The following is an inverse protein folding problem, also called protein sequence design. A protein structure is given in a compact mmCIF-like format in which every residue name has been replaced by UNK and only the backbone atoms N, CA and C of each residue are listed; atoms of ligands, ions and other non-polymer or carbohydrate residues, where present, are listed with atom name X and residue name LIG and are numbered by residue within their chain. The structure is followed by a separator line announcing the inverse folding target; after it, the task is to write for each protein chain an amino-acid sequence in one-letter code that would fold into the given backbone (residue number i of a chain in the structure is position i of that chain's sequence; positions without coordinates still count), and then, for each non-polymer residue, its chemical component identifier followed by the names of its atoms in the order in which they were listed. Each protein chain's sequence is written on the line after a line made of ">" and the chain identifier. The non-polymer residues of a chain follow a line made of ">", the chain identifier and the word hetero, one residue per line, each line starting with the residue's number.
data_IF_724639260797
#
_entry.id   IF_724639260797
#
_cell.length_a   1.000
_cell.length_b   1.000
_cell.length_c   1.000
_cell.angle_alpha   90.00
_cell.angle_beta   90.00
_cell.angle_gamma   90.00
#
_symmetry.space_group_name_H-M   'P 1'
#
loop_
_entity.id
_entity.type
_entity.pdbx_description
1 polymer ?
#
# COMPACT_ATOMS: atom_id res chain seq x y z
N UNK A 1 -10.54 7.23 32.28
CA UNK A 1 -9.06 6.89 31.95
C UNK A 1 -8.96 6.70 30.43
N UNK A 2 -9.68 5.77 29.56
CA UNK A 2 -9.98 5.66 28.73
C UNK A 2 -9.93 6.49 27.27
N UNK A 3 -11.15 7.14 27.43
CA UNK A 3 -11.51 8.45 26.71
C UNK A 3 -10.89 9.42 26.25
N UNK A 4 -9.62 9.82 27.31
CA UNK A 4 -8.63 10.76 26.88
C UNK A 4 -7.87 10.59 25.93
N UNK A 5 -7.13 9.52 25.73
CA UNK A 5 -6.25 8.56 24.84
C UNK A 5 -6.71 8.45 23.70
N UNK A 6 -7.73 8.15 23.51
CA UNK A 6 -8.56 7.90 21.75
C UNK A 6 -8.97 9.62 21.27
N UNK A 7 -9.73 10.70 22.86
CA UNK A 7 -9.38 12.13 22.16
C UNK A 7 -8.21 12.63 21.60
N UNK A 8 -7.00 12.42 22.30
CA UNK A 8 -5.90 12.79 21.86
C UNK A 8 -5.14 12.18 20.81
N UNK A 9 -5.57 10.73 20.20
CA UNK A 9 -5.37 10.11 19.32
C UNK A 9 -5.96 10.08 18.08
N UNK A 10 -6.76 10.61 18.12
CA UNK A 10 -7.78 11.48 16.94
C UNK A 10 -7.93 12.73 16.72
N UNK A 11 -6.92 13.56 17.42
CA UNK A 11 -7.12 15.03 17.77
C UNK A 11 -5.64 14.93 16.87
N UNK A 12 -4.23 14.60 17.20
CA UNK A 12 -3.31 14.08 16.84
C UNK A 12 -3.49 13.65 14.87
N UNK A 13 -4.10 12.56 14.81
CA UNK A 13 -4.58 11.85 13.53
C UNK A 13 -5.14 13.16 12.27
N UNK A 14 -6.02 13.97 13.11
CA UNK A 14 -6.59 15.17 12.26
C UNK A 14 -5.18 16.77 12.19
N UNK A 15 -4.84 16.89 13.15
CA UNK A 15 -3.52 17.83 12.92
C UNK A 15 -2.83 17.17 11.84
N UNK A 16 -2.13 16.20 11.65
CA UNK A 16 -1.32 15.15 10.79
C UNK A 16 -2.05 15.13 9.27
N UNK A 17 -3.06 14.97 8.97
CA UNK A 17 -4.02 15.93 8.09
C UNK A 17 -4.30 17.16 7.64
N UNK A 18 -3.99 17.95 8.47
CA UNK A 18 -4.10 19.70 8.58
C UNK A 18 -2.81 19.60 7.85
N UNK A 19 -1.68 19.10 8.02
CA UNK A 19 -0.55 19.20 7.21
C UNK A 19 -0.41 19.25 5.43
N UNK A 20 -1.23 17.89 5.32
CA UNK A 20 -1.64 17.43 3.96
C UNK A 20 -2.57 18.25 3.23
N UNK A 21 -3.35 19.66 3.81
CA UNK A 21 -4.63 19.83 3.59
C UNK A 21 -3.85 21.42 3.32
N UNK A 22 -2.97 22.18 3.94
CA UNK A 22 -2.28 22.92 3.87
C UNK A 22 -1.39 23.10 2.51
N UNK A 23 -0.87 21.90 2.31
CA UNK A 23 0.58 21.50 1.62
C UNK A 23 -0.18 21.42 -0.09
N UNK A 24 -1.38 20.76 0.05
CA UNK A 24 -2.43 21.04 -0.65
C UNK A 24 -2.87 22.46 -1.57
N UNK A 25 -3.60 23.62 -0.38
CA UNK A 25 -3.53 24.67 -0.63
C UNK A 25 -2.85 25.43 -1.14
N UNK A 26 -1.01 25.67 -0.50
CA UNK A 26 0.11 25.57 -1.54
C UNK A 26 0.65 25.25 -2.81
N UNK A 27 -0.02 24.11 -3.36
CA UNK A 27 0.21 23.51 -4.21
C UNK A 27 -0.09 24.03 -5.16
N UNK A 28 0.82 24.34 -6.21
CA UNK A 28 0.15 24.88 -8.26
C UNK A 28 -0.50 23.97 -8.65
N UNK A 29 -1.48 24.47 -8.91
CA UNK A 29 -2.48 23.40 -9.83
C UNK A 29 -1.75 23.01 -10.85
N UNK A 30 -1.91 22.25 -11.48
CA UNK A 30 -1.02 21.49 -13.03
C UNK A 30 -2.57 22.26 -14.17
N UNK A 31 -1.14 22.75 -15.06
CA UNK A 31 -2.64 23.41 -15.59
C UNK A 31 -3.46 22.78 -16.01
N UNK A 32 -4.73 23.03 -16.24
CA UNK A 32 -6.13 22.21 -16.00
C UNK A 32 -6.03 21.86 -17.80
N UNK A 33 -6.33 20.41 -17.87
CA UNK A 33 -6.62 20.28 -19.42
C UNK A 33 -7.81 20.62 -19.98
N UNK A 34 -8.35 21.74 -20.31
CA UNK A 34 -9.55 22.15 -20.82
C UNK A 34 -9.82 20.60 -21.84
N UNK A 35 -11.03 19.90 -21.18
CA UNK A 35 -12.01 19.16 -21.82
C UNK A 35 -13.21 19.59 -22.01
N UNK A 36 -13.65 19.81 -23.44
CA UNK A 36 -15.00 20.35 -23.74
C UNK A 36 -15.81 19.99 -22.25
N UNK A 37 -17.10 20.72 -21.61
CA UNK A 37 -17.84 20.84 -21.07
C UNK A 37 -19.02 19.52 -21.51
N UNK A 38 -18.79 18.56 -20.81
CA UNK A 38 -20.25 17.37 -20.59
C UNK A 38 -21.19 18.05 -20.92
N UNK A 39 -21.91 17.65 -21.96
CA UNK A 39 -23.48 18.52 -22.09
C UNK A 39 -24.61 17.80 -20.92
N UNK A 40 -24.35 16.48 -20.81
CA UNK A 40 -25.18 15.50 -20.34
C UNK A 40 -24.26 14.51 -19.19
N UNK A 41 -25.12 14.43 -18.19
CA UNK A 41 -24.38 12.89 -17.17
C UNK A 41 -23.82 12.18 -17.61
N UNK A 42 -24.59 11.18 -18.75
CA UNK A 42 -24.13 10.25 -19.72
C UNK A 42 -22.70 10.10 -20.32
N UNK A 43 -22.54 11.51 -20.84
CA UNK A 43 -21.40 12.09 -21.32
C UNK A 43 -19.95 12.19 -19.76
N UNK A 44 -20.78 13.23 -19.52
CA UNK A 44 -19.91 13.44 -17.75
C UNK A 44 -19.30 11.45 -17.51
N UNK A 45 -20.34 10.35 -17.80
CA UNK A 45 -20.01 9.41 -17.16
C UNK A 45 -19.02 8.65 -18.16
N UNK A 46 -19.45 8.96 -19.00
CA UNK A 46 -18.45 8.86 -19.98
C UNK A 46 -17.09 8.73 -20.21
N UNK A 47 -17.10 10.16 -20.25
CA UNK A 47 -15.66 10.87 -19.63
C UNK A 47 -14.59 10.69 -18.75
N UNK A 48 -15.37 10.48 -17.61
CA UNK A 48 -14.67 9.72 -16.16
C UNK A 48 -14.66 8.54 -16.62
N UNK A 49 -15.11 7.35 -16.87
CA UNK A 49 -14.71 6.06 -17.01
C UNK A 49 -14.90 5.19 -18.00
N UNK A 50 -15.53 5.72 -19.11
CA UNK A 50 -15.47 5.04 -20.12
C UNK A 50 -14.38 4.95 -20.73
N UNK A 51 -14.09 6.92 -21.23
CA UNK A 51 -12.99 6.91 -22.15
C UNK A 51 -11.56 6.75 -21.29
N UNK A 52 -11.13 6.80 -20.16
CA UNK A 52 -9.94 6.63 -19.67
C UNK A 52 -9.68 4.78 -19.80
N UNK A 53 -10.71 3.93 -19.42
CA UNK A 53 -10.77 2.82 -19.83
C UNK A 53 -10.32 2.05 -21.52
N UNK A 54 -11.04 2.91 -21.85
CA UNK A 54 -11.06 2.84 -23.49
C UNK A 54 -9.62 2.87 -23.77
N UNK A 55 -9.23 4.24 -23.50
CA UNK A 55 -7.65 4.18 -24.29
C UNK A 55 -6.77 3.51 -23.57
N UNK A 56 -7.06 3.25 -21.91
CA UNK A 56 -5.95 2.29 -21.51
C UNK A 56 -5.84 0.88 -22.67
N UNK A 57 -7.30 0.46 -22.90
CA UNK A 57 -7.13 -0.92 -23.63
C UNK A 57 -6.53 -0.40 -24.70
N UNK A 58 -6.84 0.31 -25.65
CA UNK A 58 -6.52 0.75 -26.88
C UNK A 58 -5.05 0.88 -27.01
N UNK A 59 -4.56 1.37 -25.98
CA UNK A 59 -3.05 1.95 -26.27
C UNK A 59 -1.98 0.14 -25.89
N UNK A 60 -2.40 -0.53 -24.77
CA UNK A 60 -2.18 -1.60 -24.58
C UNK A 60 -2.88 -3.05 -24.79
N UNK A 61 -3.98 -3.19 -25.17
CA UNK A 61 -4.57 -4.30 -25.97
C UNK A 61 -4.32 -5.32 -25.10
N UNK A 62 -4.10 -6.45 -25.43
CA UNK A 62 -3.52 -7.96 -24.38
C UNK A 62 -3.40 -7.48 -23.26
N UNK A 63 -2.10 -6.41 -23.49
CA UNK A 63 -1.40 -6.15 -22.24
C UNK A 63 -1.78 -5.87 -21.19
N UNK A 64 -2.61 -4.97 -21.27
CA UNK A 64 -3.60 -4.24 -20.57
C UNK A 64 -4.30 -5.13 -19.35
N UNK A 65 -4.97 -6.05 -19.79
CA UNK A 65 -5.49 -7.55 -19.33
C UNK A 65 -4.53 -7.76 -18.61
N UNK A 66 -3.02 -8.34 -18.53
CA UNK A 66 -2.10 -8.93 -18.22
C UNK A 66 -1.60 -7.81 -16.69
N UNK A 67 -1.69 -6.70 -17.10
CA UNK A 67 -1.21 -5.41 -16.29
C UNK A 67 -2.17 -5.32 -14.80
N UNK A 68 -3.88 -5.81 -15.76
CA UNK A 68 -5.22 -5.48 -14.95
C UNK A 68 -4.84 -6.78 -13.59
N UNK A 69 -4.63 -8.22 -14.40
CA UNK A 69 -4.92 -9.24 -14.27
C UNK A 69 -3.29 -9.42 -12.46
N UNK A 70 -2.64 -8.86 -13.04
CA UNK A 70 -0.86 -8.84 -12.17
C UNK A 70 -1.75 -7.81 -11.03
N UNK A 71 -1.92 -6.78 -10.99
CA UNK A 71 -2.49 -5.97 -9.92
C UNK A 71 -3.58 -6.30 -8.97
N UNK A 72 -4.40 -6.92 -9.78
CA UNK A 72 -5.44 -7.34 -9.22
C UNK A 72 -5.06 -9.03 -8.53
N UNK A 73 -4.50 -9.90 -8.83
CA UNK A 73 -3.41 -10.86 -7.95
C UNK A 73 -2.54 -10.60 -6.62
N UNK A 74 -1.77 -9.42 -7.13
CA UNK A 74 -1.45 -8.66 -6.10
C UNK A 74 -2.22 -8.26 -5.02
N UNK A 75 -3.09 -7.47 -5.11
CA UNK A 75 -3.75 -6.35 -4.47
C UNK A 75 -4.82 -7.49 -3.60
N UNK A 76 -5.18 -8.36 -4.06
CA UNK A 76 -6.01 -9.37 -3.12
C UNK A 76 -5.34 -10.36 -2.57
N UNK A 77 -4.12 -10.67 -2.40
CA UNK A 77 -2.86 -11.34 -1.49
C UNK A 77 -2.81 -10.34 -0.37
N UNK A 78 -2.54 -9.31 -0.81
CA UNK A 78 -2.45 -7.70 0.11
C UNK A 78 -3.03 -7.66 1.26
N UNK A 79 -4.56 -8.08 0.65
CA UNK A 79 -5.53 -7.67 1.15
C UNK A 79 -6.08 -8.94 2.48
N UNK A 80 -5.70 -9.90 1.81
CA UNK A 80 -5.94 -11.27 2.63
C UNK A 80 -5.06 -11.59 3.29
N UNK A 81 -3.59 -10.59 3.30
CA UNK A 81 -2.41 -10.94 4.16
C UNK A 81 -3.19 -10.08 5.76
N UNK A 82 -3.52 -8.67 5.13
CA UNK A 82 -3.95 -7.96 5.87
C UNK A 82 -5.32 -8.20 6.99
N UNK A 83 -5.81 -8.80 6.54
CA UNK A 83 -7.10 -9.43 7.62
C UNK A 83 -6.55 -10.73 7.83
N UNK A 84 -5.43 -11.35 7.40
CA UNK A 84 -5.08 -12.54 8.47
C UNK A 84 -4.48 -12.57 9.64
N UNK A 85 -3.57 -11.41 9.11
CA UNK A 85 -1.94 -11.17 10.05
C UNK A 85 -2.69 -11.34 11.37
N UNK A 86 -3.69 -10.33 12.18
CA UNK A 86 -4.18 -10.43 13.34
C UNK A 86 -4.70 -11.71 13.85
N UNK A 87 -5.31 -12.44 13.13
CA UNK A 87 -5.98 -13.77 13.97
C UNK A 87 -4.64 -15.03 14.12
N UNK A 88 -3.94 -14.62 12.80
CA UNK A 88 -2.41 -15.23 12.93
C UNK A 88 -1.04 -15.42 14.07
N UNK A 89 -1.54 -14.20 14.71
CA UNK A 89 -0.33 -13.42 15.73
C UNK A 89 -1.14 -13.83 16.75
N UNK A 90 -2.42 -13.80 16.80
CA UNK A 90 -3.08 -14.52 17.91
C UNK A 90 -2.93 -16.02 18.69
N UNK A 91 -3.19 -16.67 17.31
CA UNK A 91 -3.12 -18.42 17.21
C UNK A 91 -1.65 -18.72 17.77
N UNK A 92 -0.33 -17.91 16.99
CA UNK A 92 0.82 -17.71 17.34
C UNK A 92 1.19 -17.41 18.77
N UNK A 93 -0.03 -17.14 19.80
CA UNK A 93 0.43 -16.77 21.24
C UNK A 93 1.24 -15.29 21.44
N UNK A 94 1.12 -14.25 20.24
CA UNK A 94 1.80 -12.66 20.70
C UNK A 94 0.78 -11.98 21.41
N UNK A 95 1.42 -11.50 22.15
CA UNK A 95 0.79 -10.40 23.28
C UNK A 95 0.05 -9.16 22.15
N UNK A 96 -0.65 -8.50 22.48
CA UNK A 96 -1.52 -7.34 21.99
C UNK A 96 -0.24 -6.56 21.44
N UNK A 97 0.34 -5.38 22.47
CA UNK A 97 1.70 -5.14 22.90
C UNK A 97 2.62 -5.55 22.07
N UNK A 98 3.45 -6.64 22.34
CA UNK A 98 4.41 -7.04 21.23
C UNK A 98 3.97 -6.61 19.61
N UNK A 99 2.47 -7.28 18.98
CA UNK A 99 2.25 -7.23 17.78
C UNK A 99 2.18 -5.79 17.20
N UNK A 100 1.84 -5.04 18.64
CA UNK A 100 1.30 -3.18 18.47
C UNK A 100 3.41 -2.48 18.16
N UNK A 101 3.79 -2.96 19.11
CA UNK A 101 5.13 -2.52 19.11
C UNK A 101 5.56 -3.02 17.60
N UNK A 102 6.19 -3.88 17.03
CA UNK A 102 6.63 -4.40 15.67
C UNK A 102 5.80 -3.80 15.04
N UNK A 103 4.16 -3.73 14.36
CA UNK A 103 3.77 -3.71 13.65
C UNK A 103 3.46 -2.43 12.96
N UNK A 104 3.74 -1.24 14.33
CA UNK A 104 3.55 -0.48 14.04
C UNK A 104 4.24 0.95 14.59
N UNK A 105 5.53 -0.05 14.78
CA UNK A 105 6.63 1.49 14.93
C UNK A 105 7.29 0.69 13.74
N UNK A 106 8.08 -0.74 13.84
CA UNK A 106 8.94 -1.09 12.97
C UNK A 106 8.15 -1.26 11.86
N UNK A 107 6.99 -1.74 11.59
CA UNK A 107 6.39 -1.73 10.48
C UNK A 107 5.92 -0.45 9.58
N UNK A 108 5.92 0.70 10.33
CA UNK A 108 5.72 1.99 9.30
C UNK A 108 7.15 2.31 9.30
N UNK A 109 8.37 2.40 9.75
CA UNK A 109 9.77 2.59 9.95
C UNK A 109 9.98 2.04 8.14
N UNK A 110 10.30 0.68 8.16
CA UNK A 110 10.11 -0.32 7.23
C UNK A 110 9.39 0.29 5.59
N UNK A 111 8.11 0.22 5.62
CA UNK A 111 7.12 0.87 4.44
C UNK A 111 7.93 2.02 4.32
N UNK A 112 8.31 2.98 5.18
CA UNK A 112 8.53 4.44 4.40
C UNK A 112 10.31 4.06 3.72
N UNK A 113 10.96 3.20 4.34
CA UNK A 113 12.46 2.96 3.98
C UNK A 113 12.13 2.53 2.69
N UNK A 114 11.20 1.47 2.70
CA UNK A 114 10.44 0.79 1.30
C UNK A 114 10.25 1.44 0.00
N UNK A 115 9.67 2.40 0.65
CA UNK A 115 8.53 3.64 -0.37
C UNK A 115 9.91 4.45 -1.05
N UNK A 116 10.65 4.90 -0.17
CA UNK A 116 11.96 5.74 -0.42
C UNK A 116 12.81 4.95 -1.35
N UNK A 117 13.13 3.62 -0.97
CA UNK A 117 14.23 2.27 -1.91
C UNK A 117 13.41 2.51 -3.21
N UNK A 118 11.99 2.20 -3.16
CA UNK A 118 11.61 1.77 -4.49
C UNK A 118 10.79 3.24 -4.96
N UNK A 119 11.00 3.95 -4.98
CA UNK A 119 10.95 5.47 -5.43
C UNK A 119 12.25 5.79 -6.39
N UNK A 120 13.73 5.75 -5.28
CA UNK A 120 14.43 6.29 -6.35
C UNK A 120 14.78 4.83 -7.21
N UNK A 121 15.29 3.40 -6.97
CA UNK A 121 14.80 2.34 -7.68
C UNK A 121 14.11 2.73 -8.97
N UNK A 122 12.70 3.07 -8.74
CA UNK A 122 11.62 3.44 -9.97
C UNK A 122 12.17 4.29 -10.96
N UNK A 123 13.04 5.06 -10.14
CA UNK A 123 13.59 6.28 -11.26
C UNK A 123 14.53 6.03 -11.93
N UNK A 124 15.70 5.08 -11.53
CA UNK A 124 16.54 4.77 -12.38
C UNK A 124 16.36 3.31 -13.67
N UNK A 125 15.27 2.22 -12.65
CA UNK A 125 15.26 0.53 -13.19
C UNK A 125 14.03 0.94 -14.27
N UNK A 126 12.84 2.20 -14.07
CA UNK A 126 11.88 2.76 -14.67
C UNK A 126 10.30 1.04 -13.53
N UNK A 127 9.72 1.95 -13.41
CA UNK A 127 8.37 1.21 -12.93
C UNK A 127 8.03 -0.24 -12.61
N UNK A 128 8.05 -0.77 -14.14
CA UNK A 128 7.72 -2.18 -14.67
C UNK A 128 8.36 -3.01 -13.62
N UNK A 129 9.72 -3.17 -13.89
CA UNK A 129 10.88 -3.81 -12.54
C UNK A 129 10.74 -3.66 -11.57
N UNK A 130 10.51 -2.46 -10.77
CA UNK A 130 10.25 -2.82 -9.43
C UNK A 130 8.77 -3.11 -9.12
N UNK A 131 7.72 -3.09 -10.13
CA UNK A 131 6.46 -3.60 -9.67
C UNK A 131 6.54 -5.21 -9.51
N UNK A 132 7.39 -5.67 -10.61
CA UNK A 132 7.65 -7.36 -10.48
C UNK A 132 8.78 -7.34 -9.73
N UNK A 133 9.95 -6.73 -8.92
CA UNK A 133 10.53 -6.55 -8.03
C UNK A 133 9.70 -6.95 -6.59
N UNK A 134 9.03 -5.82 -6.51
CA UNK A 134 7.85 -5.53 -5.51
C UNK A 134 6.92 -6.74 -5.64
N UNK A 135 6.29 -7.63 -6.51
CA UNK A 135 5.29 -8.68 -6.23
C UNK A 135 6.57 -9.89 -6.14
N UNK A 136 7.61 -9.99 -6.31
CA UNK A 136 8.53 -11.38 -5.84
C UNK A 136 8.69 -10.91 -4.55
N UNK A 137 9.31 -9.86 -3.59
CA UNK A 137 9.22 -9.56 -2.57
C UNK A 137 8.59 -9.79 -2.17
N UNK A 138 6.88 -9.26 -2.47
CA UNK A 138 5.72 -9.62 -1.41
C UNK A 138 5.52 -11.30 -1.64
N UNK A 139 5.74 -12.11 -2.83
CA UNK A 139 5.65 -13.40 -2.61
C UNK A 139 6.43 -13.78 -1.64
N UNK A 140 7.82 -13.38 -1.86
CA UNK A 140 8.73 -13.96 -0.64
C UNK A 140 8.35 -14.09 0.66
N UNK A 141 7.71 -12.33 1.40
CA UNK A 141 7.84 -12.08 2.59
C UNK A 141 6.34 -13.04 3.06
N UNK A 142 5.51 -13.63 2.03
CA UNK A 142 3.82 -14.43 2.52
C UNK A 142 4.78 -15.68 2.90
N UNK A 143 6.22 -16.36 2.39
CA UNK A 143 6.78 -17.82 2.45
C UNK A 143 7.55 -17.32 4.02
N UNK A 144 7.60 -16.25 4.43
CA UNK A 144 8.46 -16.00 5.89
C UNK A 144 7.51 -15.94 6.81
N UNK A 145 5.65 -15.89 6.50
CA UNK A 145 5.07 -15.54 7.58
C UNK A 145 4.56 -17.52 7.64
N UNK A 146 4.78 -17.97 6.29
CA UNK A 146 4.88 -19.44 6.72
C UNK A 146 5.65 -20.02 7.46
N UNK A 147 7.21 -19.77 7.30
CA UNK A 147 8.29 -20.16 8.02
C UNK A 147 8.21 -19.17 9.88
N UNK A 148 7.60 -18.37 9.92
CA UNK A 148 7.51 -18.18 11.59
C UNK A 148 6.30 -18.90 11.87
N UNK A 149 5.12 -19.46 11.05
CA UNK A 149 4.46 -20.38 12.01
C UNK A 149 4.87 -21.89 12.43
N UNK A 150 6.18 -21.86 11.67
CA UNK A 150 6.89 -23.29 11.96
C UNK A 150 7.62 -22.90 13.35
N UNK A 151 7.78 -22.06 13.78
CA UNK A 151 8.82 -21.50 14.93
C UNK A 151 8.31 -21.22 16.16
N UNK A 152 6.98 -20.97 16.30
CA UNK A 152 6.06 -20.46 17.50
C UNK A 152 6.34 -19.49 17.84
N UNK A 153 5.83 -19.35 19.00
CA UNK A 153 6.55 -18.09 20.19
C UNK A 153 8.24 -17.29 19.70
N UNK A 154 8.12 -16.76 18.36
CA UNK A 154 9.10 -16.04 18.47
C UNK A 154 9.47 -14.53 17.81
N UNK A 155 9.55 -13.24 18.90
CA UNK A 155 9.46 -12.02 18.57
C UNK A 155 10.71 -11.50 17.61
N UNK A 156 11.83 -11.97 17.66
CA UNK A 156 12.87 -11.93 16.72
C UNK A 156 12.67 -11.99 15.49
N UNK A 157 11.81 -13.33 14.99
CA UNK A 157 11.68 -13.71 14.05
C UNK A 157 10.45 -13.11 13.55
N UNK A 158 9.34 -12.76 14.33
CA UNK A 158 8.40 -11.79 14.19
C UNK A 158 8.87 -10.55 13.26
N UNK A 159 9.90 -9.56 13.96
CA UNK A 159 10.03 -8.41 13.80
C UNK A 159 10.39 -8.62 12.28
N UNK A 160 11.41 -9.51 11.91
CA UNK A 160 12.33 -9.87 10.98
C UNK A 160 11.32 -9.73 9.55
N UNK A 161 9.88 -11.10 10.27
CA UNK A 161 8.95 -11.17 8.88
C UNK A 161 8.30 -9.88 8.97
N UNK A 162 7.97 -9.37 9.89
CA UNK A 162 7.57 -7.82 9.57
C UNK A 162 8.34 -6.54 8.73
N UNK A 163 9.27 -6.74 8.76
CA UNK A 163 10.15 -5.90 8.45
C UNK A 163 10.04 -6.00 7.06
N UNK A 164 10.16 -7.37 6.86
CA UNK A 164 10.96 -7.88 5.57
C UNK A 164 9.39 -7.52 4.32
N UNK A 165 8.30 -7.69 4.73
CA UNK A 165 7.02 -7.62 4.69
C UNK A 165 6.82 -6.15 4.11
N UNK A 166 6.68 -5.33 5.17
CA UNK A 166 6.80 -3.68 5.07
C UNK A 166 7.52 -3.36 4.31
N UNK A 167 8.72 -3.84 4.35
CA UNK A 167 9.95 -2.74 2.95
C UNK A 167 9.69 -3.25 1.64
N UNK A 168 9.03 -4.74 1.53
CA UNK A 168 8.23 -5.40 0.12
C UNK A 168 6.90 -4.45 -0.22
N UNK A 169 6.26 -4.17 0.68
CA UNK A 169 5.12 -3.45 0.63
C UNK A 169 5.38 -1.90 0.29
N UNK A 170 6.44 -1.39 0.93
CA UNK A 170 7.08 -0.05 0.57
C UNK A 170 7.31 0.24 -0.85
N UNK A 171 8.09 -0.82 -1.08
CA UNK A 171 9.17 -1.11 -2.50
C UNK A 171 7.73 -0.72 -3.58
N UNK A 172 7.20 -1.91 -3.26
CA UNK A 172 5.59 -1.92 -4.13
C UNK A 172 4.75 -0.67 -4.22
N UNK A 173 4.49 0.04 -3.42
CA UNK A 173 3.90 1.12 -3.38
C UNK A 173 4.43 2.61 -3.96
N UNK A 174 5.58 2.20 -4.28
CA UNK A 174 6.32 3.70 -5.13
C UNK A 174 6.34 3.48 -6.19
#
# INVERSE_FOLDING_TARGET
>A
YQNGAWQAAYLAMAASMAVGVVTVLFSREPVPVVLPPAKNAAEWIKGAVVDPFADFLGRYGWQAAQILALIAVYRISDVVMGIMANPFYVDMGFTKDEVAAVTKVYGVIMTLVGAFVGGVLSMRLGVMRILMLGAVLSAGSNLLFAWLAGHGHDVTALIAVVSADNLASGIASA
#
